data_IF_774234003087
#
_entry.id   IF_774234003087
#
_cell.length_a   1.000
_cell.length_b   1.000
_cell.length_c   1.000
_cell.angle_alpha   90.00
_cell.angle_beta   90.00
_cell.angle_gamma   90.00
#
_symmetry.space_group_name_H-M   'P 1'
#
loop_
_entity.id
_entity.type
_entity.pdbx_description
1 polymer ?
#
# COMPACT_ATOMS: atom_id res chain seq x y z
N UNK A 1 -13.70 -0.87 -7.89
CA UNK A 1 -12.74 -0.81 -6.98
C UNK A 1 -12.96 -0.53 -5.91
N UNK A 2 -12.61 -1.80 -4.41
CA UNK A 2 -12.92 -2.17 -3.62
C UNK A 2 -12.80 -0.73 -2.48
N UNK A 3 -14.26 -0.21 -2.06
CA UNK A 3 -14.39 0.49 -0.89
C UNK A 3 -13.37 0.42 -0.14
N UNK A 4 -12.97 1.78 0.26
CA UNK A 4 -12.00 2.19 1.05
C UNK A 4 -10.15 2.34 0.44
N UNK A 5 -10.56 1.68 -0.41
CA UNK A 5 -8.81 1.42 -1.42
C UNK A 5 -8.68 3.13 -2.19
N UNK A 6 -7.73 3.66 -1.58
CA UNK A 6 -6.64 5.04 -2.25
C UNK A 6 -5.30 4.30 -3.13
N UNK A 7 -5.50 4.93 -4.11
CA UNK A 7 -4.41 4.43 -4.87
C UNK A 7 -3.64 5.83 -5.25
N UNK A 8 -2.89 6.50 -4.54
CA UNK A 8 -2.30 7.69 -4.53
C UNK A 8 -0.88 7.67 -5.37
N UNK A 9 -0.62 8.62 -6.33
CA UNK A 9 0.67 8.83 -7.41
C UNK A 9 1.87 9.52 -6.53
N UNK A 10 2.66 9.07 -6.50
CA UNK A 10 4.06 9.40 -5.30
C UNK A 10 4.89 10.38 -6.13
N UNK A 11 4.85 11.53 -5.80
CA UNK A 11 6.13 12.23 -6.80
C UNK A 11 7.27 12.01 -6.18
N UNK A 12 8.11 11.63 -7.18
CA UNK A 12 9.58 11.24 -7.85
C UNK A 12 10.65 12.91 -7.62
N UNK A 13 11.28 13.26 -7.27
CA UNK A 13 12.29 14.43 -7.24
C UNK A 13 13.64 13.60 -7.89
N UNK A 14 13.94 13.68 -8.88
CA UNK A 14 15.00 13.95 -9.65
C UNK A 14 16.02 14.40 -9.60
N UNK A 15 17.37 14.76 -10.12
CA UNK A 15 18.66 15.23 -9.83
C UNK A 15 19.63 14.49 -10.63
N UNK A 16 20.77 14.84 -11.42
CA UNK A 16 21.62 14.19 -11.80
C UNK A 16 22.43 13.13 -11.00
N UNK A 17 22.34 13.16 -9.72
CA UNK A 17 22.65 12.16 -8.95
C UNK A 17 22.03 11.21 -8.33
N UNK A 18 20.40 11.30 -8.87
CA UNK A 18 19.64 10.42 -8.65
C UNK A 18 18.12 10.85 -8.16
N UNK A 19 17.66 10.54 -6.80
CA UNK A 19 16.03 10.98 -6.83
C UNK A 19 15.63 10.90 -5.55
N UNK A 20 15.07 11.67 -4.92
CA UNK A 20 14.03 11.76 -3.71
C UNK A 20 12.77 10.98 -3.72
N UNK A 21 12.43 9.83 -3.05
CA UNK A 21 10.86 9.62 -3.26
C UNK A 21 10.31 9.79 -1.39
N UNK A 22 8.88 10.78 -1.61
CA UNK A 22 8.51 10.49 -0.27
C UNK A 22 7.42 9.89 -0.46
N UNK A 23 7.59 8.91 0.65
CA UNK A 23 6.48 7.88 0.75
C UNK A 23 5.15 8.73 1.54
N UNK A 24 5.49 9.32 2.41
CA UNK A 24 4.28 9.76 3.38
C UNK A 24 4.82 10.67 3.94
N UNK A 25 4.29 12.15 4.18
CA UNK A 25 4.37 13.01 5.27
C UNK A 25 3.31 13.40 6.45
N UNK A 26 3.72 13.47 7.53
CA UNK A 26 2.45 13.56 8.58
C UNK A 26 1.43 14.55 8.01
N UNK A 27 1.73 15.43 7.28
CA UNK A 27 0.52 16.55 6.58
C UNK A 27 -0.76 16.02 5.39
N UNK A 28 0.05 14.75 4.90
CA UNK A 28 -0.65 14.06 3.46
C UNK A 28 -1.81 13.45 3.95
N UNK A 29 -2.94 13.54 3.42
CA UNK A 29 -4.12 13.64 4.03
C UNK A 29 -4.42 12.19 4.20
N UNK A 30 -3.75 11.22 3.84
CA UNK A 30 -3.69 9.48 3.77
C UNK A 30 -3.45 9.28 5.28
N UNK A 31 -2.50 9.96 5.74
CA UNK A 31 -1.98 10.34 7.23
C UNK A 31 -2.84 10.33 8.70
N UNK A 32 -2.58 9.04 8.84
CA UNK A 32 -3.67 9.22 10.47
C UNK A 32 -2.46 9.07 11.76
N UNK A 33 -2.14 7.82 11.59
CA UNK A 33 -1.09 7.93 12.83
C UNK A 33 0.34 6.91 12.30
N UNK A 34 1.09 7.13 13.56
CA UNK A 34 2.51 5.98 13.05
C UNK A 34 2.09 5.03 14.12
N UNK A 35 2.29 3.69 13.19
CA UNK A 35 1.58 2.53 14.34
C UNK A 35 3.52 2.44 13.67
N UNK A 36 3.63 1.36 12.58
CA UNK A 36 4.81 0.65 12.49
C UNK A 36 5.15 0.91 11.00
N UNK A 37 6.68 0.50 11.06
CA UNK A 37 7.51 0.65 9.78
C UNK A 37 8.23 -0.36 9.63
N UNK A 38 7.95 -1.45 8.38
CA UNK A 38 8.80 -2.72 8.22
C UNK A 38 9.29 -2.29 7.10
N UNK A 39 10.28 -3.20 6.49
CA UNK A 39 10.21 -3.49 4.71
C UNK A 39 9.84 -5.07 5.12
N UNK A 40 9.71 -5.35 3.02
CA UNK A 40 8.92 -6.68 3.17
C UNK A 40 9.29 -7.04 1.91
N UNK A 41 10.18 -8.11 1.35
CA UNK A 41 10.53 -8.31 0.26
C UNK A 41 9.96 -9.56 -0.60
N UNK A 42 10.13 -9.50 -1.57
CA UNK A 42 9.02 -10.58 -2.18
C UNK A 42 10.21 -11.19 -3.40
N UNK A 43 10.43 -12.24 -3.89
CA UNK A 43 11.60 -13.00 -4.45
C UNK A 43 10.63 -12.91 -5.76
N UNK A 44 11.20 -13.27 -7.08
CA UNK A 44 10.64 -13.45 -8.12
C UNK A 44 9.60 -14.92 -8.17
N UNK A 45 8.59 -14.90 -8.48
CA UNK A 45 7.64 -16.09 -8.56
C UNK A 45 7.07 -16.60 -7.10
N UNK A 46 7.72 -15.92 -5.89
CA UNK A 46 7.44 -16.27 -4.35
C UNK A 46 5.63 -15.46 -4.36
N UNK A 47 4.61 -15.87 -3.73
CA UNK A 47 3.46 -15.31 -3.06
C UNK A 47 3.77 -15.49 -2.06
N UNK A 48 3.11 -14.36 -1.47
CA UNK A 48 3.45 -14.33 0.17
C UNK A 48 1.57 -13.81 0.41
N UNK A 49 1.00 -14.49 1.01
CA UNK A 49 -0.59 -14.38 1.17
C UNK A 49 -0.92 -15.06 2.00
N UNK A 50 -2.00 -14.71 2.70
CA UNK A 50 -3.37 -13.75 2.95
C UNK A 50 -2.92 -12.76 4.24
N UNK A 51 -2.74 -12.24 4.48
CA UNK A 51 -2.74 -11.73 5.57
C UNK A 51 -4.72 -10.61 5.79
N UNK A 52 -4.81 -11.09 6.69
CA UNK A 52 -6.14 -10.09 7.35
C UNK A 52 -6.09 -9.32 8.46
N UNK A 53 -6.24 -8.31 8.90
CA UNK A 53 -6.23 -7.15 9.45
C UNK A 53 -7.58 -6.58 9.78
N UNK A 54 -7.71 -6.50 11.09
CA UNK A 54 -9.35 -6.11 11.79
C UNK A 54 -9.26 -4.50 11.34
N UNK A 55 -8.14 -3.94 12.44
CA UNK A 55 -8.07 -2.70 12.77
C UNK A 55 -7.35 -1.70 11.86
N UNK A 56 -5.93 -2.28 11.69
CA UNK A 56 -5.07 -1.30 10.95
C UNK A 56 -5.13 -1.06 9.86
N UNK A 57 -4.84 0.23 9.36
CA UNK A 57 -5.03 1.10 8.15
C UNK A 57 -3.75 0.57 7.44
N UNK A 58 -3.19 -0.16 5.92
CA UNK A 58 -2.01 -0.39 5.59
C UNK A 58 -1.65 0.64 4.75
N UNK A 59 -0.59 1.25 4.57
CA UNK A 59 0.29 1.95 3.41
C UNK A 59 1.30 1.40 2.87
N UNK A 60 1.06 1.06 1.17
CA UNK A 60 2.25 0.33 0.24
C UNK A 60 2.70 1.27 -0.19
N UNK A 61 3.88 1.16 -0.45
CA UNK A 61 4.78 1.87 -0.92
C UNK A 61 5.76 1.00 -1.98
N UNK A 62 5.91 0.62 -3.55
CA UNK A 62 7.50 -0.09 -3.92
C UNK A 62 8.49 0.70 -4.34
N UNK A 63 9.60 1.14 -3.52
CA UNK A 63 10.34 2.26 -3.76
C UNK A 63 11.41 1.64 -5.24
N UNK A 64 11.62 0.03 -5.47
CA UNK A 64 12.48 -0.29 -6.56
C UNK A 64 11.74 -1.64 -6.73
N UNK A 65 11.59 -2.18 -7.98
CA UNK A 65 10.89 -2.94 -8.38
C UNK A 65 9.41 -3.00 -8.65
N UNK A 66 8.65 -4.09 -8.56
CA UNK A 66 7.64 -4.83 -9.07
C UNK A 66 6.95 -5.67 -8.40
N UNK A 67 5.68 -5.05 -8.07
CA UNK A 67 4.84 -6.49 -7.11
C UNK A 67 3.43 -6.19 -7.68
N UNK A 68 2.57 -7.21 -7.48
CA UNK A 68 1.52 -7.61 -8.02
C UNK A 68 0.67 -7.87 -7.00
N UNK A 69 0.16 -6.69 -5.98
CA UNK A 69 -1.17 -6.38 -4.83
C UNK A 69 -2.13 -7.16 -5.78
N UNK A 70 -2.72 -8.10 -4.67
CA UNK A 70 -4.13 -8.85 -4.93
C UNK A 70 -5.09 -8.23 -3.69
N UNK A 71 -6.01 -7.81 -3.56
CA UNK A 71 -6.95 -7.51 -2.44
C UNK A 71 -8.16 -7.92 -2.75
N UNK A 72 -8.66 -8.46 -1.45
CA UNK A 72 -9.82 -9.38 -1.79
C UNK A 72 -10.71 -8.51 -0.36
N UNK A 73 -12.55 -7.97 -0.38
CA UNK A 73 -13.06 -7.32 0.25
C UNK A 73 -13.85 -8.16 1.32
N UNK A 74 -13.42 -8.86 2.34
CA UNK A 74 -14.00 -9.47 3.04
C UNK A 74 -15.11 -8.89 3.99
N UNK A 75 -15.14 -7.96 4.48
CA UNK A 75 -15.91 -7.09 5.42
C UNK A 75 -17.38 -7.14 5.27
N UNK A 76 -18.01 -7.68 6.37
CA UNK A 76 -19.78 -8.01 6.26
C UNK A 76 -20.36 -6.96 5.39
N UNK A 77 -19.75 -5.68 6.29
CA UNK A 77 -20.60 -4.38 5.99
C UNK A 77 -20.40 -3.78 4.92
N UNK A 78 -19.11 -4.14 4.37
CA UNK A 78 -19.39 -3.07 2.94
C UNK A 78 -20.01 -3.38 1.84
N UNK A 79 -19.80 -1.96 0.63
CA UNK A 79 -20.33 -2.18 -0.11
C UNK A 79 -20.17 -3.20 -1.35
N UNK A 80 -18.61 -3.56 -1.18
CA UNK A 80 -17.79 -3.56 -2.28
C UNK A 80 -17.48 -5.41 -1.80
N UNK A 81 -18.06 -5.85 -0.62
CA UNK A 81 -17.50 -7.23 -0.35
C UNK A 81 -17.53 -8.09 -1.26
N UNK A 82 -16.61 -8.96 -1.13
CA UNK A 82 -16.50 -10.50 -2.17
C UNK A 82 -15.68 -9.84 -3.49
N UNK A 83 -15.60 -8.24 -3.96
CA UNK A 83 -14.37 -7.58 -4.62
C UNK A 83 -13.03 -8.09 -4.81
N UNK A 84 -12.64 -8.21 -5.68
CA UNK A 84 -10.95 -8.88 -6.12
C UNK A 84 -10.47 -7.37 -6.66
N UNK A 85 -9.41 -7.11 -6.32
CA UNK A 85 -8.90 -5.94 -6.95
C UNK A 85 -7.19 -6.14 -7.35
#
# INVERSE_FOLDING_TARGET
>A
MINGVQINPLRQIPDERGKVMHMMKAEDAVFSSFGEIYFSRVYPGAVKAWHLHDRMTINYAVPHGKIKLVLFDDRADSSTKGEIQ
#
